data_IF_395476775205
#
_entry.id   IF_395476775205
#
_cell.length_a   1.000
_cell.length_b   1.000
_cell.length_c   1.000
_cell.angle_alpha   90.00
_cell.angle_beta   90.00
_cell.angle_gamma   90.00
#
_symmetry.space_group_name_H-M   'P 1'
#
loop_
_entity.id
_entity.type
_entity.pdbx_description
1 polymer ?
#
# COMPACT_ATOMS: atom_id res chain seq x y z
N UNK A 1 26.34 23.26 -15.45
CA UNK A 1 24.79 23.08 -14.28
C UNK A 1 24.48 21.88 -14.05
N UNK A 2 24.77 21.44 -12.96
CA UNK A 2 24.59 20.01 -12.21
C UNK A 2 22.93 20.03 -12.24
N UNK A 3 22.36 21.76 -12.37
CA UNK A 3 20.92 21.34 -12.18
C UNK A 3 20.20 20.71 -13.18
N UNK A 4 20.78 21.00 -14.63
CA UNK A 4 20.19 20.63 -15.99
C UNK A 4 20.76 18.80 -15.99
N UNK A 5 21.80 18.59 -15.46
CA UNK A 5 21.77 17.17 -15.26
C UNK A 5 21.11 16.18 -14.24
N UNK A 6 20.87 17.32 -13.38
CA UNK A 6 19.92 16.57 -12.44
C UNK A 6 18.14 15.99 -13.22
N UNK A 7 17.60 17.17 -13.65
CA UNK A 7 16.99 16.74 -14.63
C UNK A 7 16.56 15.80 -15.58
N UNK A 8 17.70 15.48 -16.21
CA UNK A 8 17.90 14.65 -17.09
C UNK A 8 17.39 13.53 -16.79
N UNK A 9 18.63 12.80 -15.47
CA UNK A 9 18.71 11.74 -14.51
C UNK A 9 17.48 11.79 -14.08
N UNK A 10 16.88 12.48 -12.99
CA UNK A 10 15.44 12.76 -12.92
C UNK A 10 14.41 11.74 -14.56
N UNK A 11 14.34 12.36 -15.39
CA UNK A 11 13.45 12.40 -16.62
C UNK A 11 13.91 10.79 -16.95
N UNK A 12 15.38 10.40 -16.55
CA UNK A 12 15.49 8.98 -17.61
C UNK A 12 14.69 7.87 -16.47
N UNK A 13 14.85 8.40 -15.04
CA UNK A 13 14.17 7.58 -14.25
C UNK A 13 13.07 7.14 -14.16
N UNK A 14 12.54 8.52 -13.98
CA UNK A 14 10.91 8.23 -14.68
C UNK A 14 10.81 7.47 -15.75
N UNK A 15 11.18 7.75 -16.89
CA UNK A 15 11.29 6.49 -18.60
C UNK A 15 11.44 5.40 -17.74
N UNK A 16 12.43 5.50 -17.12
CA UNK A 16 12.68 3.71 -16.61
C UNK A 16 11.74 2.86 -16.00
N UNK A 17 11.32 3.89 -14.45
CA UNK A 17 10.36 3.30 -14.09
C UNK A 17 8.85 3.16 -14.65
N UNK A 18 8.66 4.18 -15.54
CA UNK A 18 7.45 4.28 -16.47
C UNK A 18 7.61 2.87 -17.61
N UNK A 19 8.21 2.13 -17.72
CA UNK A 19 8.58 1.35 -18.48
C UNK A 19 7.89 0.22 -18.45
N UNK A 20 7.21 -0.59 -19.50
CA UNK A 20 6.25 -1.85 -19.08
C UNK A 20 4.80 -1.11 -18.25
N UNK A 21 4.21 -0.34 -17.98
CA UNK A 21 3.31 0.20 -17.27
C UNK A 21 2.36 0.70 -19.00
N UNK A 22 0.89 0.22 -18.29
CA UNK A 22 -0.01 0.71 -19.68
C UNK A 22 -0.83 1.98 -19.24
N UNK A 23 0.21 3.12 -19.94
CA UNK A 23 -0.16 4.62 -19.52
C UNK A 23 -1.40 5.10 -20.13
N UNK A 24 -2.35 5.79 -20.23
CA UNK A 24 -3.29 6.33 -20.38
C UNK A 24 -2.89 7.60 -21.57
N UNK A 25 -2.98 7.76 -22.63
CA UNK A 25 -2.26 9.05 -23.89
C UNK A 25 -3.38 9.82 -23.34
N UNK A 26 -2.65 11.32 -22.99
CA UNK A 26 -3.25 12.45 -23.28
C UNK A 26 -2.05 13.45 -23.69
N UNK A 27 -2.78 14.41 -24.39
CA UNK A 27 -1.37 15.65 -25.03
C UNK A 27 -0.88 16.28 -23.52
N UNK A 28 -1.51 15.88 -22.35
CA UNK A 28 -0.60 16.69 -21.61
C UNK A 28 -0.10 15.44 -20.08
N UNK A 29 -0.26 14.66 -20.85
CA UNK A 29 1.30 13.28 -20.09
C UNK A 29 2.22 13.75 -20.06
N UNK A 30 2.84 14.35 -21.19
CA UNK A 30 4.74 15.26 -21.10
C UNK A 30 4.57 15.79 -19.69
N UNK A 31 3.50 17.09 -19.51
CA UNK A 31 3.70 17.97 -18.42
C UNK A 31 3.79 17.24 -17.28
N UNK A 32 2.37 16.46 -17.51
CA UNK A 32 1.78 15.57 -16.09
C UNK A 32 2.76 14.19 -15.41
N UNK A 33 3.75 14.32 -16.02
CA UNK A 33 4.74 12.95 -15.36
C UNK A 33 6.31 13.59 -15.07
N UNK A 34 6.71 14.96 -15.86
CA UNK A 34 7.92 15.19 -15.62
C UNK A 34 8.03 17.09 -14.90
N UNK A 35 6.40 17.76 -14.40
CA UNK A 35 6.39 18.59 -13.49
C UNK A 35 6.90 18.91 -12.06
N UNK A 36 6.98 17.45 -11.65
CA UNK A 36 7.74 17.72 -10.03
C UNK A 36 9.16 17.54 -10.24
N UNK A 37 9.68 16.67 -11.24
CA UNK A 37 11.29 16.73 -11.53
C UNK A 37 11.60 18.04 -12.15
N UNK A 38 10.96 18.59 -12.88
CA UNK A 38 10.98 20.05 -13.13
C UNK A 38 11.10 21.14 -11.62
N UNK A 39 10.30 20.87 -11.12
CA UNK A 39 10.49 21.43 -9.47
C UNK A 39 11.42 21.23 -8.84
N UNK A 40 12.13 19.95 -8.71
CA UNK A 40 13.21 19.84 -7.86
C UNK A 40 14.10 20.39 -8.51
N UNK A 41 14.31 20.10 -10.09
CA UNK A 41 15.82 20.67 -10.81
C UNK A 41 16.03 21.88 -10.51
N UNK A 42 14.33 22.83 -10.55
CA UNK A 42 14.35 24.52 -10.12
C UNK A 42 15.22 24.43 -9.05
N UNK A 43 14.79 23.85 -7.78
CA UNK A 43 15.16 24.30 -6.08
C UNK A 43 16.22 23.57 -6.28
N UNK A 44 16.87 23.05 -6.78
CA UNK A 44 18.28 22.56 -6.80
C UNK A 44 19.09 23.41 -7.47
N UNK A 45 18.64 24.52 -8.93
CA UNK A 45 19.25 25.11 -9.33
C UNK A 45 19.26 26.70 -8.79
N UNK A 46 18.27 26.92 -7.76
CA UNK A 46 18.31 28.03 -6.50
C UNK A 46 19.76 27.22 -5.60
N UNK A 47 19.77 26.29 -5.04
CA UNK A 47 20.84 25.84 -4.30
C UNK A 47 22.08 26.06 -5.00
N UNK A 48 22.09 25.40 -5.74
CA UNK A 48 23.60 25.44 -6.67
C UNK A 48 24.09 26.76 -6.92
N UNK A 49 23.23 28.10 -7.22
CA UNK A 49 23.99 29.05 -7.03
C UNK A 49 23.82 29.58 -5.87
N UNK A 50 23.41 29.34 -4.93
CA UNK A 50 23.16 29.58 -3.29
C UNK A 50 24.68 29.68 -3.10
N UNK A 51 24.96 27.79 -3.24
CA UNK A 51 26.18 27.68 -2.72
C UNK A 51 27.74 27.47 -3.71
N UNK A 52 27.40 28.55 -4.88
CA UNK A 52 28.09 28.47 -5.68
C UNK A 52 30.18 28.86 -5.01
N UNK A 53 29.54 28.90 -4.11
CA UNK A 53 31.12 29.25 -3.41
C UNK A 53 31.87 28.04 -2.54
N UNK A 54 30.84 26.79 -2.59
CA UNK A 54 30.89 25.64 -2.14
C UNK A 54 30.60 24.68 -2.75
N UNK A 55 31.42 24.47 -3.77
CA UNK A 55 31.33 23.07 -5.09
C UNK A 55 31.14 21.49 -4.37
N UNK A 56 31.67 21.17 -3.61
CA UNK A 56 31.28 19.78 -3.15
C UNK A 56 30.46 19.59 -1.83
N UNK A 57 30.10 20.94 -1.39
CA UNK A 57 28.43 20.52 -1.23
C UNK A 57 27.58 20.10 -2.14
N UNK A 58 27.90 21.37 -3.21
CA UNK A 58 26.82 21.08 -4.43
C UNK A 58 26.74 19.65 -5.15
N UNK A 59 27.74 19.27 -5.27
CA UNK A 59 28.33 17.52 -5.66
C UNK A 59 27.56 16.85 -4.82
N UNK A 60 27.68 16.88 -3.34
CA UNK A 60 26.95 15.78 -2.33
C UNK A 60 25.66 16.20 -2.45
N UNK A 61 25.20 16.91 -2.42
CA UNK A 61 23.69 16.83 -3.00
C UNK A 61 22.95 16.56 -4.10
N UNK A 62 23.79 17.20 -5.34
CA UNK A 62 23.22 16.43 -6.19
C UNK A 62 23.28 14.61 -6.53
N UNK A 63 24.43 14.08 -5.98
CA UNK A 63 25.07 12.90 -5.62
C UNK A 63 23.74 11.78 -5.39
N UNK A 64 23.18 12.42 -3.80
CA UNK A 64 22.39 12.32 -2.99
C UNK A 64 20.96 12.10 -3.58
N UNK A 65 20.97 13.32 -4.36
CA UNK A 65 19.51 13.43 -5.16
C UNK A 65 19.29 11.91 -6.38
N UNK A 66 20.36 12.06 -7.38
CA UNK A 66 20.70 11.18 -8.00
C UNK A 66 20.65 9.90 -7.79
N UNK A 67 20.82 9.48 -6.74
CA UNK A 67 21.38 8.18 -5.80
C UNK A 67 20.32 7.50 -5.47
N UNK A 68 19.17 8.76 -4.60
CA UNK A 68 17.85 7.87 -4.38
C UNK A 68 16.75 7.96 -5.71
N UNK A 69 16.91 8.89 -6.86
CA UNK A 69 16.30 9.12 -7.64
C UNK A 69 16.59 7.62 -8.58
N UNK A 70 18.02 6.78 -8.23
CA UNK A 70 17.92 5.52 -9.25
C UNK A 70 17.27 4.67 -8.08
N UNK A 71 17.71 4.33 -6.77
CA UNK A 71 17.21 3.35 -6.41
C UNK A 71 15.87 3.24 -6.19
N UNK A 72 14.77 4.42 -6.71
CA UNK A 72 13.50 4.61 -6.59
C UNK A 72 13.16 3.78 -8.34
N UNK A 73 13.72 3.73 -9.09
CA UNK A 73 13.62 2.85 -9.93
C UNK A 73 12.83 1.49 -10.04
N UNK A 74 13.70 0.67 -9.74
CA UNK A 74 12.97 -0.87 -9.44
C UNK A 74 11.81 -0.73 -8.66
N UNK A 75 12.26 0.36 -7.29
CA UNK A 75 10.91 0.00 -6.83
C UNK A 75 9.36 0.76 -7.27
N UNK A 76 9.70 1.81 -7.94
CA UNK A 76 8.32 2.42 -8.93
C UNK A 76 8.30 0.86 -9.76
N UNK A 77 8.83 0.24 -10.23
CA UNK A 77 8.19 -0.66 -11.19
C UNK A 77 8.26 -1.90 -10.49
N UNK A 78 8.18 -2.08 -9.50
CA UNK A 78 7.52 -3.20 -8.59
C UNK A 78 6.42 -2.72 -7.79
N UNK A 79 6.32 -1.42 -7.35
CA UNK A 79 4.98 -1.40 -6.44
C UNK A 79 4.19 0.12 -7.01
N UNK A 80 4.76 0.50 -8.00
CA UNK A 80 3.98 1.66 -8.74
C UNK A 80 3.72 2.46 -8.22
N UNK A 81 4.61 2.80 -7.02
CA UNK A 81 4.84 4.21 -6.23
C UNK A 81 6.45 4.44 -5.74
N UNK A 82 6.76 5.49 -5.74
CA UNK A 82 7.84 5.55 -5.14
C UNK A 82 8.18 5.46 -3.50
N UNK A 83 8.93 5.30 -3.26
CA UNK A 83 9.66 5.00 -1.94
C UNK A 83 9.13 6.18 -0.77
N UNK A 84 8.22 5.56 0.00
CA UNK A 84 7.56 6.76 1.20
C UNK A 84 8.63 5.98 2.14
N UNK A 85 8.37 7.68 3.29
CA UNK A 85 9.07 7.66 4.57
C UNK A 85 8.58 6.29 5.42
N UNK A 86 7.26 6.04 5.40
CA UNK A 86 7.17 4.38 6.03
C UNK A 86 7.59 3.28 5.55
N UNK A 87 7.61 3.08 3.93
CA UNK A 87 7.92 2.24 3.57
C UNK A 87 9.98 2.39 3.87
N UNK A 88 10.69 3.35 4.18
CA UNK A 88 12.15 3.26 4.32
C UNK A 88 12.21 2.94 5.46
N UNK A 89 11.15 3.21 6.72
CA UNK A 89 11.53 2.44 8.08
C UNK A 89 11.35 1.04 8.47
N UNK A 90 10.08 0.42 7.57
CA UNK A 90 9.85 -0.90 7.16
C UNK A 90 10.98 -1.48 6.45
N UNK A 91 12.05 -1.34 5.68
CA UNK A 91 13.01 -1.86 5.11
C UNK A 91 13.76 -2.04 5.87
N UNK A 92 14.27 -1.57 6.95
CA UNK A 92 15.35 -1.87 8.17
C UNK A 92 14.77 -3.26 8.83
N UNK A 93 13.61 -3.96 8.38
CA UNK A 93 12.99 -4.94 9.20
C UNK A 93 12.53 -5.95 8.67
N UNK A 94 10.80 -5.87 8.57
CA UNK A 94 10.63 -7.09 8.04
C UNK A 94 10.51 -7.26 6.68
N UNK A 95 11.03 -6.05 5.80
CA UNK A 95 10.62 -6.38 4.47
C UNK A 95 12.20 -6.61 3.67
N UNK A 96 13.35 -6.75 4.49
CA UNK A 96 14.43 -6.83 4.41
C UNK A 96 14.32 -8.49 3.53
N UNK A 97 14.04 -9.12 3.18
CA UNK A 97 14.11 -10.10 2.10
C UNK A 97 13.48 -9.83 1.09
N UNK A 98 12.06 -9.09 1.24
CA UNK A 98 11.12 -8.48 0.27
C UNK A 98 12.49 -7.86 -0.96
N UNK A 99 12.78 -6.99 -0.29
CA UNK A 99 14.00 -5.98 -1.02
C UNK A 99 15.22 -7.08 -1.76
N UNK A 100 15.71 -8.14 -1.45
CA UNK A 100 16.76 -9.26 -1.68
C UNK A 100 15.73 -9.56 -3.18
N UNK A 101 14.72 -10.08 -2.82
CA UNK A 101 13.89 -10.85 -3.64
C UNK A 101 13.42 -10.13 -4.64
N UNK A 102 13.81 -8.91 -4.57
CA UNK A 102 13.47 -7.82 -5.99
C UNK A 102 14.89 -7.23 -6.35
N UNK A 103 16.35 -7.68 -6.08
CA UNK A 103 16.90 -7.13 -6.24
C UNK A 103 17.86 -7.83 -7.25
N UNK A 104 16.32 -8.06 -8.49
CA UNK A 104 17.14 -8.76 -9.78
C UNK A 104 17.99 -8.73 -10.86
N UNK A 105 18.53 -8.82 -11.66
CA UNK A 105 19.58 -8.37 -12.34
C UNK A 105 19.14 -7.62 -13.09
N UNK A 106 17.74 -7.02 -13.66
CA UNK A 106 17.63 -5.85 -14.66
C UNK A 106 17.18 -4.69 -13.48
N UNK A 107 16.40 -5.15 -12.35
CA UNK A 107 16.57 -4.22 -11.30
C UNK A 107 17.91 -3.61 -11.22
N UNK A 108 18.50 -4.15 -10.67
CA UNK A 108 20.12 -3.77 -10.69
C UNK A 108 20.76 -2.95 -11.76
N UNK A 109 20.53 -3.69 -12.97
CA UNK A 109 21.03 -3.06 -14.26
C UNK A 109 20.18 -1.56 -14.24
N UNK A 110 18.99 -1.43 -14.19
CA UNK A 110 18.23 -0.35 -14.10
C UNK A 110 19.01 0.93 -13.40
N UNK A 111 19.00 0.56 -11.97
CA UNK A 111 19.67 1.12 -11.15
C UNK A 111 21.22 1.70 -11.07
N UNK A 112 22.13 0.68 -11.71
CA UNK A 112 23.52 1.21 -12.11
C UNK A 112 23.09 2.12 -13.68
N UNK A 113 22.73 2.06 -14.66
CA UNK A 113 22.52 2.61 -15.66
C UNK A 113 22.01 3.86 -15.13
N UNK A 114 21.13 4.48 -14.62
CA UNK A 114 20.56 5.62 -13.45
C UNK A 114 22.14 6.56 -13.19
N UNK A 115 22.65 5.76 -12.15
CA UNK A 115 23.67 6.10 -11.70
C UNK A 115 24.91 6.49 -12.60
N UNK A 116 25.08 5.56 -13.43
CA UNK A 116 26.48 6.22 -14.32
C UNK A 116 25.43 7.02 -15.44
N UNK A 117 24.31 7.49 -15.38
CA UNK A 117 23.74 8.58 -16.59
C UNK A 117 24.20 10.01 -15.50
N UNK A 118 23.80 9.48 -14.09
CA UNK A 118 24.65 11.02 -12.86
C UNK A 118 25.67 11.31 -12.85
N UNK A 119 26.91 10.50 -13.26
CA UNK A 119 28.38 10.94 -13.19
C UNK A 119 28.29 11.23 -14.44
N UNK A 120 27.50 11.11 -15.64
CA UNK A 120 28.22 11.29 -17.40
C UNK A 120 27.50 12.70 -17.28
N UNK A 121 26.05 12.86 -17.11
CA UNK A 121 25.32 14.28 -17.51
C UNK A 121 25.96 15.26 -17.41
N UNK A 122 26.53 16.04 -16.30
CA UNK A 122 27.42 16.90 -16.03
C UNK A 122 28.51 17.06 -16.73
N UNK A 123 29.00 16.47 -17.92
CA UNK A 123 30.47 16.83 -18.27
C UNK A 123 29.55 17.10 -20.24
N UNK A 124 28.45 16.72 -20.42
CA UNK A 124 27.25 16.52 -22.05
C UNK A 124 26.81 17.57 -21.63
N UNK A 125 26.43 18.10 -20.64
CA UNK A 125 25.55 19.89 -20.33
C UNK A 125 25.85 20.37 -20.03
N UNK A 126 27.46 20.55 -20.19
CA UNK A 126 27.97 21.66 -19.69
C UNK A 126 28.01 22.87 -20.08
N UNK A 127 27.51 22.87 -22.05
CA UNK A 127 27.37 24.14 -22.41
C UNK A 127 25.77 24.58 -22.27
N UNK A 128 24.79 23.86 -21.50
CA UNK A 128 23.28 23.99 -21.91
C UNK A 128 22.76 25.07 -21.48
N UNK A 129 21.69 25.83 -22.37
CA UNK A 129 21.45 27.66 -22.00
C UNK A 129 20.74 27.58 -21.00
N UNK A 130 20.90 27.99 -19.89
CA UNK A 130 20.46 27.87 -18.06
C UNK A 130 19.47 28.76 -18.53
N UNK A 131 19.23 30.18 -19.05
CA UNK A 131 18.46 30.67 -18.93
C UNK A 131 16.67 30.22 -19.53
N UNK A 132 16.99 29.50 -20.88
CA UNK A 132 15.97 28.41 -21.61
C UNK A 132 15.48 27.43 -20.92
N UNK A 133 15.95 26.49 -19.94
CA UNK A 133 16.26 25.77 -19.13
C UNK A 133 15.40 26.00 -17.88
N UNK A 134 15.85 26.81 -16.81
CA UNK A 134 14.88 27.59 -16.26
C UNK A 134 13.80 28.30 -16.54
N UNK A 135 13.19 28.90 -17.71
CA UNK A 135 11.91 28.98 -18.29
C UNK A 135 11.16 28.03 -17.98
N UNK A 136 12.05 26.64 -19.36
CA UNK A 136 10.63 25.95 -19.68
C UNK A 136 10.52 25.04 -18.36
N UNK A 137 11.40 25.01 -17.14
CA UNK A 137 10.86 24.02 -16.02
C UNK A 137 10.32 24.87 -15.47
N UNK A 138 10.16 26.40 -15.17
CA UNK A 138 9.25 27.40 -14.41
C UNK A 138 7.71 27.36 -15.20
N UNK A 139 7.67 26.88 -16.38
CA UNK A 139 6.60 26.67 -17.08
C UNK A 139 5.79 25.14 -17.22
N UNK A 140 7.04 24.32 -17.20
CA UNK A 140 5.99 23.32 -16.92
C UNK A 140 5.83 22.84 -15.32
N UNK A 141 6.29 23.63 -14.24
CA UNK A 141 5.89 23.26 -12.99
C UNK A 141 4.49 24.40 -12.84
N UNK A 142 3.96 25.82 -13.65
CA UNK A 142 3.45 26.32 -13.60
C UNK A 142 1.91 25.69 -14.15
N UNK A 143 2.37 24.76 -15.24
CA UNK A 143 1.33 24.09 -15.92
C UNK A 143 0.78 22.85 -15.51
N UNK A 144 1.84 22.31 -14.42
CA UNK A 144 2.06 21.16 -13.78
C UNK A 144 0.75 20.47 -12.79
N UNK A 145 0.08 21.34 -12.14
CA UNK A 145 -0.96 21.24 -11.90
C UNK A 145 -2.15 20.71 -12.61
N UNK A 146 -2.37 21.70 -13.35
CA UNK A 146 -3.28 21.56 -14.56
C UNK A 146 -3.27 20.06 -15.26
N UNK A 147 -1.90 20.40 -15.97
CA UNK A 147 -1.95 18.41 -16.36
C UNK A 147 -1.73 17.45 -15.76
N UNK A 148 -1.70 17.35 -14.34
CA UNK A 148 -1.83 16.08 -13.43
C UNK A 148 -3.28 16.37 -13.41
N UNK A 149 -4.36 17.36 -13.49
CA UNK A 149 -6.05 17.20 -13.37
C UNK A 149 -6.60 16.95 -14.71
N UNK A 150 -5.47 17.03 -15.78
CA UNK A 150 -6.01 16.34 -17.04
C UNK A 150 -5.61 15.14 -17.25
N UNK A 151 -4.34 14.70 -16.81
CA UNK A 151 -4.09 13.21 -17.40
C UNK A 151 -4.15 12.43 -16.04
N UNK A 152 -4.87 11.17 -16.29
CA UNK A 152 -4.67 9.75 -15.36
C UNK A 152 -3.67 9.28 -15.44
N UNK A 153 -2.80 10.07 -14.25
CA UNK A 153 -1.26 9.32 -14.46
C UNK A 153 -0.87 8.20 -13.33
N UNK A 154 -2.48 7.53 -12.88
CA UNK A 154 -2.18 6.54 -11.81
C UNK A 154 -1.68 6.64 -10.46
N UNK A 155 -1.12 7.93 -10.78
CA UNK A 155 0.16 8.68 -9.51
C UNK A 155 1.57 8.37 -9.69
N UNK A 156 1.53 7.93 -11.05
CA UNK A 156 2.84 7.65 -11.37
C UNK A 156 3.87 8.54 -11.37
N UNK A 157 3.18 10.02 -11.64
CA UNK A 157 3.73 11.56 -11.87
C UNK A 157 4.90 11.95 -10.74
N UNK A 158 4.24 11.36 -9.49
CA UNK A 158 5.01 11.68 -7.98
C UNK A 158 6.54 11.57 -8.48
N UNK A 159 7.07 12.66 -7.77
CA UNK A 159 8.44 12.47 -7.87
C UNK A 159 9.03 11.49 -6.56
N UNK A 160 10.17 10.98 -6.41
CA UNK A 160 10.57 10.09 -5.46
C UNK A 160 11.22 11.02 -4.05
N UNK A 161 11.69 12.34 -3.72
CA UNK A 161 11.94 12.85 -3.24
C UNK A 161 10.52 13.97 -3.15
N UNK A 162 9.95 14.63 -3.34
CA UNK A 162 8.24 15.03 -2.60
C UNK A 162 7.63 13.83 -2.49
N UNK A 163 8.00 12.46 -2.83
CA UNK A 163 7.09 11.94 -2.27
C UNK A 163 7.44 11.23 -0.73
N UNK A 164 8.41 11.00 -0.64
CA UNK A 164 9.69 11.15 0.86
C UNK A 164 9.89 12.12 1.64
N UNK A 165 9.33 13.55 1.20
CA UNK A 165 9.48 14.52 1.75
C UNK A 165 7.81 14.73 2.66
N UNK A 166 6.65 14.75 1.80
CA UNK A 166 5.61 14.74 1.82
C UNK A 166 5.17 13.61 2.82
N UNK A 167 5.97 12.78 3.01
CA UNK A 167 5.37 11.53 3.84
C UNK A 167 6.02 11.23 5.29
N UNK A 168 7.67 12.21 4.84
CA UNK A 168 8.17 12.62 6.41
C UNK A 168 7.92 13.12 7.41
N UNK A 169 7.13 14.77 6.54
CA UNK A 169 6.50 15.56 7.07
C UNK A 169 5.40 15.20 7.91
N UNK A 170 5.40 15.32 9.46
CA UNK A 170 3.87 15.31 9.84
C UNK A 170 3.07 15.69 8.82
N UNK A 171 1.98 15.08 7.99
CA UNK A 171 0.95 15.42 7.47
C UNK A 171 0.34 16.75 8.24
N UNK A 172 0.26 17.58 7.83
CA UNK A 172 -0.62 19.08 8.17
C UNK A 172 -1.80 18.79 7.61
N UNK A 173 -2.38 17.84 7.99
CA UNK A 173 -3.71 16.87 8.01
C UNK A 173 -4.75 18.49 7.23
N UNK A 174 -4.75 18.22 5.71
CA UNK A 174 -5.85 18.83 5.05
C UNK A 174 -7.08 18.45 6.02
N UNK A 175 -7.53 19.38 6.84
CA UNK A 175 -8.61 18.88 7.92
C UNK A 175 -9.75 17.87 6.70
N UNK A 176 -9.56 16.42 6.89
CA UNK A 176 -10.76 15.30 7.02
C UNK A 176 -11.44 16.55 7.83
N UNK A 177 -12.26 16.39 7.38
CA UNK A 177 -13.59 16.73 8.04
C UNK A 177 -13.84 16.07 9.30
N UNK A 178 -13.67 16.54 10.68
CA UNK A 178 -13.79 15.47 11.93
C UNK A 178 -14.69 14.51 11.54
N UNK A 179 -15.56 14.67 10.47
CA UNK A 179 -16.77 13.34 10.57
C UNK A 179 -16.49 12.32 10.20
N UNK A 180 -15.51 12.19 9.10
CA UNK A 180 -15.05 11.25 9.03
C UNK A 180 -15.35 9.63 9.50
N UNK A 181 -14.53 9.85 10.90
CA UNK A 181 -14.80 9.10 11.66
C UNK A 181 -16.36 8.23 12.72
N UNK A 182 -17.72 9.09 11.93
CA UNK A 182 -19.11 8.77 12.06
C UNK A 182 -19.50 8.48 10.67
N UNK A 183 -19.27 8.61 9.46
CA UNK A 183 -19.72 7.78 8.39
C UNK A 183 -19.43 6.45 8.26
N UNK A 184 -21.17 5.91 8.55
CA UNK A 184 -21.04 4.44 8.44
C UNK A 184 -22.00 4.31 7.15
N UNK A 185 -21.95 3.00 6.91
CA UNK A 185 -22.66 2.93 5.62
C UNK A 185 -24.33 3.35 5.74
N UNK A 186 -24.72 3.20 5.10
CA UNK A 186 -26.16 3.34 4.92
C UNK A 186 -26.90 2.17 4.96
N UNK A 187 -27.97 1.80 6.38
CA UNK A 187 -28.60 0.88 6.05
C UNK A 187 -29.53 0.81 5.82
N UNK A 188 -29.67 0.16 4.64
CA UNK A 188 -30.65 -0.50 3.64
C UNK A 188 -31.58 -1.67 4.58
N UNK A 189 -32.62 -1.07 4.66
CA UNK A 189 -33.72 -2.11 5.43
C UNK A 189 -34.02 -2.63 4.41
N UNK A 190 -33.35 -4.08 3.65
CA UNK A 190 -33.97 -4.97 3.14
C UNK A 190 -34.97 -5.77 3.54
N UNK A 191 -36.41 -5.85 4.08
CA UNK A 191 -37.23 -6.70 4.33
C UNK A 191 -36.85 -8.50 4.17
N UNK A 192 -36.70 -8.35 3.10
CA UNK A 192 -35.74 -9.67 2.38
C UNK A 192 -35.11 -10.66 3.72
N UNK A 193 -34.08 -9.62 3.58
CA UNK A 193 -33.30 -10.17 4.65
C UNK A 193 -33.54 -10.47 6.17
N UNK A 194 -34.47 -9.90 6.46
CA UNK A 194 -34.76 -9.68 7.78
C UNK A 194 -35.97 -11.15 8.65
N UNK A 195 -35.99 -11.86 7.56
CA UNK A 195 -36.32 -13.51 7.49
C UNK A 195 -35.26 -14.09 7.79
N UNK A 196 -33.88 -13.84 7.64
CA UNK A 196 -32.98 -14.55 7.73
C UNK A 196 -32.22 -14.32 9.59
N UNK A 197 -33.07 -13.16 10.44
CA UNK A 197 -32.59 -12.88 11.31
C UNK A 197 -32.60 -13.96 12.42
N UNK A 198 -31.75 -14.31 13.28
CA UNK A 198 -31.97 -15.15 14.25
C UNK A 198 -32.06 -16.56 13.84
N UNK A 199 -31.95 -16.70 12.77
CA UNK A 199 -31.76 -18.57 12.07
C UNK A 199 -30.79 -19.33 12.61
N UNK A 200 -29.97 -18.89 12.81
CA UNK A 200 -28.50 -19.55 13.60
C UNK A 200 -27.76 -18.98 14.47
N UNK A 201 -28.61 -18.70 15.77
CA UNK A 201 -28.43 -18.59 17.07
C UNK A 201 -27.06 -19.58 17.75
N UNK A 202 -26.04 -19.09 18.09
CA UNK A 202 -24.98 -20.17 18.65
C UNK A 202 -24.32 -20.66 17.52
N UNK A 203 -24.24 -20.52 16.07
CA UNK A 203 -23.59 -20.81 15.41
C UNK A 203 -22.03 -20.22 15.41
N UNK A 204 -20.89 -21.02 15.25
CA UNK A 204 -19.74 -20.32 15.44
C UNK A 204 -19.30 -19.69 13.51
N UNK A 205 -18.65 -18.33 13.83
CA UNK A 205 -18.38 -17.76 12.74
C UNK A 205 -17.33 -17.74 12.15
N UNK A 206 -16.47 -18.04 10.96
CA UNK A 206 -15.69 -18.14 10.46
C UNK A 206 -15.34 -16.83 9.46
N UNK A 207 -14.79 -16.26 9.39
CA UNK A 207 -14.30 -15.20 8.46
C UNK A 207 -12.98 -14.66 7.94
N UNK A 208 -12.85 -15.51 6.53
CA UNK A 208 -11.58 -15.36 5.95
C UNK A 208 -11.49 -14.16 5.03
N UNK A 209 -10.55 -13.70 4.91
CA UNK A 209 -9.81 -12.03 4.29
C UNK A 209 -8.75 -13.01 2.93
N UNK A 210 -8.87 -13.56 2.08
CA UNK A 210 -7.76 -13.18 1.13
C UNK A 210 -7.25 -12.08 0.24
N UNK A 211 -6.22 -11.90 1.30
CA UNK A 211 -5.43 -10.33 0.69
C UNK A 211 -4.60 -10.63 -0.87
N UNK A 212 -5.08 -9.51 -1.59
CA UNK A 212 -4.34 -9.60 -3.11
C UNK A 212 -4.97 -10.64 -4.00
N UNK A 213 -5.99 -11.06 -3.77
CA UNK A 213 -6.97 -12.30 -4.67
C UNK A 213 -7.92 -11.44 -5.12
N UNK A 214 -7.94 -11.10 -6.34
CA UNK A 214 -8.54 -10.42 -7.14
C UNK A 214 -10.11 -11.56 -7.67
N UNK A 215 -11.40 -11.60 -7.84
CA UNK A 215 -12.18 -12.22 -8.45
C UNK A 215 -12.06 -12.52 -9.74
N UNK A 216 -11.18 -12.06 -10.70
CA UNK A 216 -11.02 -12.23 -11.71
C UNK A 216 -9.91 -13.79 -11.98
N UNK A 217 -9.48 -14.02 -11.08
CA UNK A 217 -8.05 -15.22 -10.63
C UNK A 217 -8.65 -16.33 -10.17
N UNK A 218 -9.88 -16.45 -9.77
CA UNK A 218 -11.34 -17.12 -9.31
C UNK A 218 -11.92 -18.40 -10.13
N UNK A 219 -11.63 -19.45 -10.50
CA UNK A 219 -12.29 -20.21 -11.35
C UNK A 219 -13.94 -20.15 -11.23
N UNK A 220 -14.08 -19.89 -9.42
CA UNK A 220 -15.77 -19.89 -9.30
C UNK A 220 -16.23 -18.35 -9.54
N UNK A 221 -15.42 -17.81 -10.54
CA UNK A 221 -15.65 -16.57 -11.79
C UNK A 221 -15.12 -16.60 -12.79
N UNK A 222 -15.02 -17.58 -13.01
CA UNK A 222 -14.88 -18.29 -14.82
C UNK A 222 -13.25 -17.99 -15.03
N UNK A 223 -11.72 -17.88 -13.87
CA UNK A 223 -11.16 -18.23 -14.21
C UNK A 223 -10.53 -19.30 -14.75
N UNK A 224 -9.69 -19.39 -15.64
CA UNK A 224 -9.23 -20.31 -16.36
C UNK A 224 -7.26 -20.08 -16.24
N UNK A 225 -6.53 -21.20 -15.36
CA UNK A 225 -7.24 -22.22 -15.19
C UNK A 225 -7.36 -22.09 -13.88
N UNK A 226 -8.39 -22.73 -12.70
CA UNK A 226 -8.66 -22.31 -11.58
C UNK A 226 -7.67 -23.38 -10.56
N UNK A 227 -7.40 -21.81 -9.85
CA UNK A 227 -6.16 -21.96 -9.11
C UNK A 227 -6.65 -21.99 -7.52
N UNK A 228 -7.63 -21.79 -7.40
CA UNK A 228 -8.31 -22.40 -6.54
C UNK A 228 -9.21 -23.26 -6.37
N UNK A 229 -9.29 -24.57 -6.70
CA UNK A 229 -10.68 -25.54 -6.48
C UNK A 229 -11.48 -26.20 -5.34
N UNK A 230 -11.03 -26.01 -4.78
CA UNK A 230 -11.37 -26.09 -3.48
C UNK A 230 -12.51 -24.96 -2.72
N UNK A 231 -12.17 -23.98 -3.15
CA UNK A 231 -12.44 -22.43 -2.70
C UNK A 231 -14.18 -22.49 -4.03
N UNK A 232 -13.76 -23.01 -5.31
CA UNK A 232 -14.98 -23.25 -6.10
C UNK A 232 -15.97 -24.36 -5.93
N UNK A 233 -15.00 -25.52 -5.31
CA UNK A 233 -16.32 -26.72 -4.83
C UNK A 233 -16.97 -26.21 -3.86
N UNK A 234 -16.45 -25.45 -2.11
CA UNK A 234 -17.21 -24.78 -1.84
C UNK A 234 -18.21 -23.63 -1.98
N UNK A 235 -18.43 -23.12 -3.14
CA UNK A 235 -19.12 -22.13 -3.49
C UNK A 235 -20.43 -22.70 -4.32
N UNK A 236 -20.26 -24.45 -4.46
CA UNK A 236 -21.48 -24.98 -4.59
C UNK A 236 -22.71 -25.36 -3.88
N UNK A 237 -22.12 -25.25 -2.45
CA UNK A 237 -22.72 -25.15 -1.38
C UNK A 237 -22.90 -24.08 -0.75
N UNK A 238 -22.79 -22.73 -1.31
CA UNK A 238 -22.88 -21.62 -0.34
C UNK A 238 -23.59 -20.76 -1.05
N UNK A 239 -23.44 -19.21 -0.13
CA UNK A 239 -23.96 -18.20 -1.90
C UNK A 239 -22.55 -17.40 -2.01
N UNK A 240 -22.71 -17.48 -3.11
CA UNK A 240 -21.74 -16.40 -4.30
C UNK A 240 -22.54 -15.10 -4.58
N UNK A 241 -21.46 -14.05 -4.19
CA UNK A 241 -21.61 -12.65 -4.83
C UNK A 241 -21.30 -12.47 -6.14
N UNK A 242 -22.10 -11.68 -7.03
CA UNK A 242 -21.74 -11.56 -8.30
C UNK A 242 -20.93 -10.02 -8.57
N UNK A 243 -21.57 -9.26 -7.83
CA UNK A 243 -21.15 -8.01 -7.28
C UNK A 243 -20.62 -7.47 -6.14
N UNK A 244 -19.54 -8.01 -5.32
CA UNK A 244 -18.97 -7.68 -4.32
C UNK A 244 -18.12 -6.79 -4.27
N UNK A 245 -17.82 -6.01 -3.96
CA UNK A 245 -16.61 -4.21 -4.19
C UNK A 245 -16.35 -4.16 -2.90
N UNK A 246 -14.55 -4.40 -3.04
CA UNK A 246 -14.11 -3.42 -1.99
C UNK A 246 -14.03 -1.95 -1.62
N UNK A 247 -14.58 -1.75 -0.39
CA UNK A 247 -14.76 0.10 -0.13
C UNK A 247 -13.63 0.55 -0.18
N UNK A 248 -12.31 0.23 -0.15
CA UNK A 248 -11.13 0.94 -0.34
C UNK A 248 -9.93 -0.28 -0.99
N UNK A 249 -9.14 0.21 -1.93
CA UNK A 249 -8.51 -0.42 -2.54
C UNK A 249 -6.95 -0.97 -1.82
N UNK A 250 -6.71 -0.59 -0.69
CA UNK A 250 -5.69 -1.08 0.00
C UNK A 250 -6.14 -1.99 1.25
N UNK A 251 -5.60 -2.90 1.56
CA UNK A 251 -6.08 -3.96 2.42
C UNK A 251 -6.45 -3.24 3.84
N UNK A 252 -5.20 -2.77 4.26
CA UNK A 252 -5.70 -2.43 5.84
C UNK A 252 -6.41 -1.42 6.22
N UNK A 253 -6.59 -0.31 5.20
CA UNK A 253 -7.67 0.43 5.45
C UNK A 253 -9.54 0.10 4.75
N UNK A 254 -8.96 -1.23 3.84
CA UNK A 254 -10.52 -1.90 3.60
C UNK A 254 -10.53 -3.16 4.61
N UNK A 255 -9.56 -3.04 5.46
CA UNK A 255 -9.78 -4.22 6.82
C UNK A 255 -10.94 -3.19 7.60
N UNK A 256 -10.47 -2.08 7.79
CA UNK A 256 -11.34 -1.49 8.59
C UNK A 256 -12.96 -1.28 8.88
N UNK A 257 -13.48 -0.99 7.50
CA UNK A 257 -14.59 -1.01 6.47
C UNK A 257 -15.09 -2.24 7.32
N UNK A 258 -14.60 -3.57 6.73
CA UNK A 258 -15.22 -5.19 7.15
C UNK A 258 -15.00 -5.21 8.71
N UNK A 259 -14.64 -4.17 9.50
CA UNK A 259 -14.39 -4.35 11.02
C UNK A 259 -15.99 -3.64 11.09
N UNK A 260 -15.73 -2.50 11.03
CA UNK A 260 -16.80 -1.20 11.57
C UNK A 260 -17.59 -0.61 11.17
N UNK A 261 -17.85 -1.40 10.13
CA UNK A 261 -18.85 -1.19 8.79
C UNK A 261 -19.09 0.78 8.48
N UNK A 262 -17.80 1.05 7.92
CA UNK A 262 -17.65 2.37 7.83
C UNK A 262 -17.10 2.84 6.20
N UNK A 263 -17.46 3.37 5.89
CA UNK A 263 -15.88 4.04 4.98
C UNK A 263 -14.66 4.86 5.41
N UNK A 264 -13.69 4.26 5.12
CA UNK A 264 -11.47 5.04 5.31
C UNK A 264 -12.02 6.35 4.75
N UNK A 265 -11.37 7.76 5.52
CA UNK A 265 -11.01 8.34 5.07
C UNK A 265 -9.72 7.82 3.51
N UNK A 266 -9.76 8.54 2.59
CA UNK A 266 -8.76 8.63 1.64
C UNK A 266 -7.55 9.11 2.32
N UNK A 267 -7.34 10.23 2.35
CA UNK A 267 -6.24 10.91 2.82
C UNK A 267 -5.69 11.18 4.87
N UNK A 268 -6.44 10.33 5.19
CA UNK A 268 -5.94 9.82 6.41
C UNK A 268 -4.91 9.38 6.97
N UNK A 269 -4.12 9.25 7.53
CA UNK A 269 -2.76 8.26 7.74
C UNK A 269 -3.58 6.84 8.83
N UNK A 270 -3.34 5.80 8.37
CA UNK A 270 -3.68 4.56 9.00
C UNK A 270 -3.82 4.81 10.51
N UNK A 271 -2.34 5.49 10.86
CA UNK A 271 -2.61 5.34 12.62
C UNK A 271 -3.69 6.53 13.44
N UNK A 272 -4.31 7.07 12.79
CA UNK A 272 -5.24 8.11 13.04
C UNK A 272 -6.68 7.05 13.07
N UNK A 273 -6.54 5.98 12.56
CA UNK A 273 -7.51 4.94 12.81
C UNK A 273 -7.92 4.30 14.21
N UNK A 274 -6.45 4.29 14.76
CA UNK A 274 -6.60 3.80 16.48
C UNK A 274 -7.80 4.08 17.20
N UNK A 275 -7.54 5.90 17.19
CA UNK A 275 -8.82 6.38 18.10
C UNK A 275 -9.64 6.73 17.45
N UNK A 276 -10.41 5.74 16.04
CA UNK A 276 -11.36 5.73 15.72
C UNK A 276 -12.64 5.44 16.53
N UNK A 277 -13.37 5.78 16.69
CA UNK A 277 -14.32 4.83 17.83
C UNK A 277 -15.73 4.50 16.62
N UNK A 278 -15.63 3.04 16.55
CA UNK A 278 -16.41 2.03 15.81
C UNK A 278 -16.73 1.18 17.50
N UNK A 279 -17.76 0.62 16.84
CA UNK A 279 -18.76 -0.37 17.15
C UNK A 279 -18.28 -1.60 15.82
N UNK A 280 -17.07 -2.59 16.26
CA UNK A 280 -16.60 -3.52 15.43
C UNK A 280 -17.32 -4.66 15.57
N UNK A 281 -17.25 -5.79 14.34
CA UNK A 281 -17.83 -6.84 14.28
C UNK A 281 -17.44 -7.80 15.66
N UNK A 282 -16.14 -8.04 16.61
CA UNK A 282 -15.76 -8.59 17.15
C UNK A 282 -16.22 -7.92 18.47
N UNK A 283 -16.27 -6.80 18.85
CA UNK A 283 -16.77 -5.78 20.27
C UNK A 283 -18.62 -6.70 19.98
N UNK A 284 -19.43 -6.49 18.65
CA UNK A 284 -20.87 -6.77 19.23
C UNK A 284 -20.70 -8.21 19.30
N UNK A 285 -19.99 -9.47 19.14
CA UNK A 285 -19.97 -10.67 19.06
C UNK A 285 -19.47 -10.63 20.41
N UNK A 286 -18.37 -10.42 21.07
CA UNK A 286 -17.84 -10.67 22.31
C UNK A 286 -18.76 -10.05 23.56
N UNK A 287 -19.99 -8.94 23.39
CA UNK A 287 -20.53 -8.43 24.21
C UNK A 287 -22.24 -9.74 24.02
N UNK A 288 -22.27 -10.53 23.06
CA UNK A 288 -23.04 -11.47 23.28
C UNK A 288 -22.86 -13.17 23.65
N UNK A 289 -21.19 -12.85 24.20
CA UNK A 289 -21.02 -13.82 24.67
C UNK A 289 -19.74 -14.81 23.88
N UNK A 290 -19.59 -14.16 22.62
CA UNK A 290 -18.27 -15.20 21.62
C UNK A 290 -17.18 -14.71 22.05
N UNK A 291 -16.11 -16.05 22.19
CA UNK A 291 -15.14 -16.08 21.66
C UNK A 291 -14.17 -15.50 20.85
N UNK A 292 -13.37 -14.42 20.93
CA UNK A 292 -13.37 -13.64 19.16
C UNK A 292 -11.50 -13.99 19.04
N UNK A 293 -11.45 -14.14 18.00
CA UNK A 293 -10.03 -14.33 17.74
C UNK A 293 -9.70 -13.84 16.06
N UNK A 294 -8.39 -12.64 15.58
CA UNK A 294 -8.16 -12.89 14.96
C UNK A 294 -6.64 -13.28 14.47
N UNK A 295 -6.42 -13.97 13.23
CA UNK A 295 -5.01 -14.07 13.36
C UNK A 295 -4.72 -14.21 12.11
N UNK A 296 -3.33 -13.84 11.80
CA UNK A 296 -3.10 -12.84 10.23
C UNK A 296 -1.76 -12.96 10.65
N UNK A 297 -1.26 -14.00 9.05
CA UNK A 297 0.08 -14.33 8.54
C UNK A 297 1.14 -13.56 8.34
N UNK A 298 0.75 -12.19 8.15
CA UNK A 298 1.68 -10.78 8.38
C UNK A 298 2.22 -11.04 9.85
N UNK A 299 2.70 -9.30 9.24
CA UNK A 299 2.93 -8.93 10.80
C UNK A 299 1.92 -7.52 11.21
N UNK A 300 1.44 -7.18 12.24
CA UNK A 300 0.48 -6.28 12.64
C UNK A 300 0.92 -4.41 12.67
N UNK A 301 2.40 -4.91 12.57
CA UNK A 301 3.34 -3.31 12.58
C UNK A 301 3.68 -3.30 11.03
N UNK A 302 3.49 -4.24 9.82
CA UNK A 302 3.42 -3.91 8.62
C UNK A 302 2.56 -2.75 8.38
N UNK A 303 2.66 -1.75 8.11
CA UNK A 303 1.66 -0.51 7.30
C UNK A 303 0.96 0.06 8.54
N UNK A 304 0.83 -0.11 9.99
CA UNK A 304 0.23 0.13 10.74
C UNK A 304 -0.91 -0.43 10.85
N UNK A 305 -1.22 -1.47 10.58
CA UNK A 305 -2.27 -2.30 10.73
C UNK A 305 -2.81 -2.49 12.24
N UNK A 306 -2.26 -2.87 12.87
CA UNK A 306 -1.96 -2.71 14.40
C UNK A 306 -2.75 -1.92 14.65
N UNK A 307 -2.96 -0.65 14.14
CA UNK A 307 -4.27 0.48 14.29
C UNK A 307 -5.45 0.29 14.16
N UNK A 308 -6.01 -0.17 13.23
CA UNK A 308 -7.13 -1.31 12.99
C UNK A 308 -8.09 -2.10 13.73
N UNK A 309 -6.57 -3.03 14.34
CA UNK A 309 -6.97 -4.12 14.56
C UNK A 309 -7.25 -4.37 16.22
N UNK A 310 -5.95 -3.64 16.47
CA UNK A 310 -5.92 -3.15 18.29
C UNK A 310 -7.55 -2.77 18.75
N UNK A 311 -8.09 -3.11 20.01
CA UNK A 311 -9.25 -2.41 20.89
C UNK A 311 -10.45 -2.65 19.94
N UNK A 312 -10.53 -3.71 19.47
CA UNK A 312 -11.69 -3.95 18.40
C UNK A 312 -12.46 -4.93 19.31
N UNK A 313 -12.17 -5.54 20.03
CA UNK A 313 -12.75 -6.56 20.82
C UNK A 313 -12.48 -7.55 20.55
N UNK A 314 -11.38 -8.07 20.14
CA UNK A 314 -11.03 -9.64 20.10
C UNK A 314 -10.38 -9.95 21.78
N UNK A 315 -10.35 -10.94 22.12
CA UNK A 315 -9.98 -11.82 22.88
C UNK A 315 -8.29 -11.91 22.84
N UNK A 316 -8.65 -12.83 21.48
CA UNK A 316 -6.85 -13.00 20.77
C UNK A 316 -6.54 -12.66 19.75
N UNK A 317 -5.58 -11.83 19.95
CA UNK A 317 -5.15 -10.85 18.23
C UNK A 317 -3.51 -12.18 18.04
N UNK A 318 -2.96 -12.56 17.23
CA UNK A 318 -2.22 -13.00 16.84
C UNK A 318 -1.46 -12.68 15.62
N UNK A 319 -0.72 -12.49 15.34
CA UNK A 319 0.67 -12.10 13.65
C UNK A 319 1.22 -13.10 13.51
N UNK A 320 1.96 -13.09 12.26
CA UNK A 320 3.24 -14.06 12.01
C UNK A 320 4.08 -14.23 13.64
N UNK A 321 4.31 -13.12 14.23
CA UNK A 321 5.04 -13.78 15.21
C UNK A 321 4.83 -14.46 16.36
N UNK A 322 3.96 -14.08 16.30
CA UNK A 322 3.13 -15.34 18.10
C UNK A 322 2.73 -16.51 17.28
N UNK A 323 2.31 -16.84 16.04
CA UNK A 323 2.14 -17.99 15.23
C UNK A 323 3.57 -18.71 15.04
N UNK A 324 4.24 -18.23 14.86
CA UNK A 324 5.57 -19.08 14.21
C UNK A 324 5.68 -20.45 12.82
N UNK A 325 6.05 -20.64 12.25
CA UNK A 325 6.21 -21.40 10.88
C UNK A 325 7.48 -21.85 10.61
N UNK A 326 7.39 -22.98 10.00
CA UNK A 326 8.35 -23.61 9.07
C UNK A 326 9.25 -22.61 7.64
N UNK A 327 8.14 -21.69 7.22
CA UNK A 327 8.60 -20.87 6.62
C UNK A 327 8.36 -19.42 6.80
N UNK A 328 9.23 -18.42 6.79
CA UNK A 328 9.00 -16.95 7.40
C UNK A 328 9.52 -16.87 6.47
N UNK A 329 8.78 -15.30 5.89
CA UNK A 329 9.51 -14.33 4.82
C UNK A 329 8.78 -13.04 5.60
N UNK A 330 9.11 -12.06 4.93
CA UNK A 330 9.18 -10.51 4.96
C UNK A 330 7.08 -10.42 5.28
N UNK A 331 6.83 -11.26 4.22
CA UNK A 331 5.36 -11.29 4.31
C UNK A 331 4.30 -11.71 5.41
N UNK A 332 5.58 -12.67 6.15
CA UNK A 332 4.98 -13.42 8.14
C UNK A 332 5.34 -15.10 6.87
N UNK A 333 4.37 -15.98 8.07
CA UNK A 333 4.08 -17.25 7.84
C UNK A 333 3.07 -17.40 6.97
N UNK A 334 3.42 -18.92 6.45
CA UNK A 334 2.81 -19.59 5.60
C UNK A 334 1.51 -19.69 6.29
N UNK A 335 0.26 -19.70 4.91
CA UNK A 335 -1.05 -20.31 5.79
C UNK A 335 -1.19 -21.58 6.61
N UNK A 336 -0.50 -23.18 5.72
CA UNK A 336 -0.79 -24.05 7.18
C UNK A 336 -0.63 -23.65 8.74
N UNK A 337 0.92 -23.32 8.74
CA UNK A 337 0.94 -22.45 10.39
C UNK A 337 -0.09 -22.14 10.39
N UNK A 338 -1.05 -20.78 10.21
CA UNK A 338 -1.82 -20.21 10.50
C UNK A 338 -2.92 -20.70 10.69
N UNK A 339 -3.35 -21.84 9.98
CA UNK A 339 -4.72 -22.44 9.70
C UNK A 339 -4.34 -23.57 11.20
N UNK A 340 -3.34 -24.08 11.16
CA UNK A 340 -2.48 -25.13 12.19
C UNK A 340 -2.73 -24.06 13.75
N UNK A 341 -2.11 -23.33 13.48
CA UNK A 341 -2.68 -22.01 14.67
C UNK A 341 -3.93 -22.10 15.11
N UNK A 342 -4.93 -21.48 14.41
CA UNK A 342 -6.21 -21.10 14.52
C UNK A 342 -6.83 -22.40 14.73
N UNK A 343 -7.06 -23.64 14.22
CA UNK A 343 -7.47 -25.00 14.39
C UNK A 343 -7.05 -25.51 16.05
N UNK A 344 -6.04 -24.84 16.34
CA UNK A 344 -5.42 -25.88 18.04
C UNK A 344 -6.36 -24.45 18.61
N UNK A 345 -6.70 -23.10 18.50
CA UNK A 345 -7.63 -22.37 19.37
C UNK A 345 -8.41 -22.55 19.40
N UNK A 346 -9.60 -23.11 18.89
CA UNK A 346 -10.87 -23.11 18.50
C UNK A 346 -10.73 -24.71 18.96
N UNK A 347 -10.18 -25.61 19.12
CA UNK A 347 -10.23 -27.10 19.67
C UNK A 347 -9.54 -26.48 21.30
N UNK A 348 -8.95 -25.83 21.41
CA UNK A 348 -8.17 -25.58 23.19
C UNK A 348 -9.76 -24.65 23.72
N UNK A 349 -10.50 -23.73 22.93
CA UNK A 349 -11.79 -23.43 23.96
C UNK A 349 -12.72 -24.86 23.78
N UNK A 350 -12.44 -24.63 25.56
CA UNK A 350 -13.23 -25.74 26.20
C UNK A 350 -14.89 -25.33 26.26
N UNK A 351 -15.18 -26.51 25.67
CA UNK A 351 -16.56 -26.49 25.52
C UNK A 351 -17.21 -26.37 27.08
N UNK A 352 -17.68 -25.14 27.39
CA UNK A 352 -18.34 -24.64 28.90
C UNK A 352 -19.56 -24.89 28.54
N UNK A 353 -20.47 -25.64 29.23
CA UNK A 353 -21.87 -25.63 28.94
C UNK A 353 -22.66 -24.52 29.76
N UNK A 354 -21.91 -23.76 30.61
CA UNK A 354 -22.58 -22.92 31.24
C UNK A 354 -22.37 -21.20 30.75
N UNK A 355 -21.21 -21.40 29.71
CA UNK A 355 -20.96 -19.73 29.05
C UNK A 355 -20.99 -20.99 27.21
N UNK A 356 -21.81 -20.74 27.04
CA UNK A 356 -21.88 -20.77 25.52
C UNK A 356 -21.39 -19.52 24.57
N UNK A 357 -20.01 -19.32 24.71
CA UNK A 357 -19.08 -18.88 23.98
C UNK A 357 -19.28 -19.25 22.65
N UNK A 358 -20.04 -18.41 22.18
CA UNK A 358 -19.88 -18.90 20.66
C UNK A 358 -18.88 -17.90 19.85
N UNK A 359 -18.28 -18.47 18.58
CA UNK A 359 -16.87 -17.93 18.28
C UNK A 359 -16.90 -17.41 16.44
N UNK A 360 -16.07 -16.34 16.91
CA UNK A 360 -15.80 -15.57 15.81
C UNK A 360 -14.50 -15.86 15.12
N UNK A 361 -14.13 -16.15 14.37
CA UNK A 361 -12.98 -16.37 13.68
C UNK A 361 -12.18 -15.68 12.40
N UNK A 362 -11.55 -15.06 12.25
CA UNK A 362 -10.98 -14.19 11.23
C UNK A 362 -9.10 -14.83 11.19
N UNK A 363 -9.22 -15.40 9.81
CA UNK A 363 -7.84 -15.40 9.21
C UNK A 363 -7.54 -14.62 7.86
N UNK A 364 -6.35 -13.73 8.16
CA UNK A 364 -5.94 -12.90 6.71
C UNK A 364 -4.73 -13.39 6.83
N UNK A 365 -4.60 -14.32 5.15
CA UNK A 365 -3.82 -14.84 4.44
C UNK A 365 -3.04 -13.81 3.64
N UNK A 366 -1.64 -13.27 3.48
CA UNK A 366 -1.01 -12.70 2.16
C UNK A 366 -0.66 -13.80 1.70
N UNK A 367 -1.21 -14.05 0.36
CA UNK A 367 -1.45 -15.33 -0.48
C UNK A 367 0.54 -15.00 -1.42
N UNK A 368 0.89 -15.76 -0.12
CA UNK A 368 2.89 -16.04 -1.40
C UNK A 368 2.03 -17.35 -2.44
N UNK A 369 2.44 -16.87 -3.66
CA UNK A 369 2.46 -17.44 -5.03
C UNK A 369 3.58 -18.11 -5.73
N UNK A 370 3.87 -19.16 -5.03
CA UNK A 370 4.95 -20.02 -5.73
C UNK A 370 4.78 -20.61 -7.11
N UNK A 371 5.49 -19.46 -8.03
CA UNK A 371 5.54 -20.27 -9.84
C UNK A 371 5.85 -21.64 -9.74
#
# INVERSE_FOLDING_TARGET
MKAASLFMVLALAKAAALAGHSLPHSWWSPIAYVWQDAALALAFAIVESALASRPRIVWAIYGALAAYAAVNVPVVRVLSTPLTWAMWRAARGPLADSIWYYATPANVAAAVVIGASAAIMPRLLRRAPRRLLIGGWAMCVALGPVAASRADTRGLERNAWTALASTALPQLSARASSDWKRVGFERVSDDRLMRFRGLTPGWNVILVSLESTAAQYLGLYGAQPDVMPNLTRLAQSGIVFDRAYAAYPESIKGLYSVLCSAYPAFDVAVEAYGTAACRSLPAVLSERGYATALFHSGRFMYLGMEAIVRDRGYDVLEDAGDIGGNHQSSFGVDEPSTVARMLRWIDGCEWNPVHRRNRVLRAHGAGTWNA
#
